data_IF_836028441433
#
_entry.id   IF_836028441433
#
_cell.length_a   1.000
_cell.length_b   1.000
_cell.length_c   1.000
_cell.angle_alpha   90.00
_cell.angle_beta   90.00
_cell.angle_gamma   90.00
#
_symmetry.space_group_name_H-M   'P 1'
#
loop_
_entity.id
_entity.type
_entity.pdbx_description
1 polymer ?
#
# COMPACT_ATOMS: atom_id res chain seq x y z
N UNK A 1 -2.87 15.68 -12.52
CA UNK A 1 -1.36 14.91 -11.34
C UNK A 1 -2.23 14.43 -10.48
N UNK A 2 -2.65 12.92 -10.94
CA UNK A 2 -3.49 11.99 -9.75
C UNK A 2 -2.63 11.23 -8.75
N UNK A 3 -2.61 11.83 -7.78
CA UNK A 3 -2.38 11.20 -6.27
C UNK A 3 -3.27 9.97 -6.27
N UNK A 4 -3.35 9.23 -7.22
CA UNK A 4 -4.65 7.86 -7.02
C UNK A 4 -3.97 7.05 -7.30
N UNK A 5 -4.27 5.70 -6.57
CA UNK A 5 -3.76 4.65 -6.84
C UNK A 5 -4.13 3.61 -7.69
N UNK A 6 -2.96 3.30 -8.27
CA UNK A 6 -3.33 2.63 -9.43
C UNK A 6 -3.23 0.73 -9.52
N UNK A 7 -4.00 -0.21 -9.61
CA UNK A 7 -3.52 -1.18 -10.01
C UNK A 7 -4.19 -1.97 -11.34
N UNK A 8 -3.67 -3.10 -11.67
CA UNK A 8 -3.97 -4.04 -12.77
C UNK A 8 -4.81 -5.26 -12.30
N UNK A 9 -5.93 -5.70 -13.20
CA UNK A 9 -6.74 -6.40 -12.33
C UNK A 9 -6.77 -7.55 -13.38
N UNK A 10 -7.73 -8.77 -13.01
CA UNK A 10 -8.17 -9.49 -14.59
C UNK A 10 -9.60 -10.13 -14.31
N UNK A 11 -10.65 -9.96 -15.33
CA UNK A 11 -11.97 -9.95 -14.77
C UNK A 11 -12.15 -11.50 -14.87
N UNK A 12 -13.10 -11.95 -14.19
CA UNK A 12 -13.41 -13.40 -14.52
C UNK A 12 -13.95 -14.05 -15.66
N UNK A 13 -14.37 -15.22 -16.23
CA UNK A 13 -14.68 -16.04 -17.51
C UNK A 13 -16.05 -14.98 -18.05
N UNK A 14 -16.45 -14.41 -16.85
CA UNK A 14 -18.09 -13.73 -16.87
C UNK A 14 -17.84 -12.10 -17.11
N UNK A 15 -16.76 -11.87 -17.32
CA UNK A 15 -16.71 -10.74 -17.07
C UNK A 15 -16.66 -9.62 -15.96
N UNK A 16 -16.85 -10.46 -14.82
CA UNK A 16 -16.76 -9.52 -13.40
C UNK A 16 -15.31 -9.54 -12.71
N UNK A 17 -15.39 -8.66 -12.09
CA UNK A 17 -14.21 -8.29 -11.38
C UNK A 17 -14.69 -7.65 -10.05
N UNK A 18 -14.79 -8.25 -8.55
CA UNK A 18 -15.12 -7.56 -7.40
C UNK A 18 -13.78 -7.70 -6.63
N UNK A 19 -13.70 -6.44 -6.39
CA UNK A 19 -12.17 -6.29 -5.65
C UNK A 19 -12.78 -5.20 -4.14
N UNK A 20 -11.83 -5.46 -3.33
CA UNK A 20 -12.21 -4.18 -1.93
C UNK A 20 -10.95 -3.41 -2.24
N UNK A 21 -11.54 -2.07 -2.29
CA UNK A 21 -10.67 -0.83 -2.87
C UNK A 21 -10.36 0.07 -1.39
N UNK A 22 -9.32 0.41 -0.61
CA UNK A 22 -9.50 1.02 0.21
C UNK A 22 -9.36 2.62 -0.50
N UNK A 23 -10.52 3.25 -0.23
CA UNK A 23 -10.47 4.62 -0.77
C UNK A 23 -9.70 5.67 -0.41
N UNK A 24 -8.88 6.12 -0.90
CA UNK A 24 -7.80 7.59 -1.05
C UNK A 24 -8.49 9.13 -0.65
N UNK A 25 -10.33 9.26 -1.42
CA UNK A 25 -10.54 10.63 -0.44
C UNK A 25 -12.22 10.12 0.17
N UNK A 26 -12.14 11.47 0.42
CA UNK A 26 -13.99 11.44 1.11
C UNK A 26 -14.70 11.41 -0.22
N UNK A 27 -14.49 11.68 -1.36
CA UNK A 27 -15.27 11.91 -2.82
C UNK A 27 -14.35 11.34 -3.93
N UNK A 28 -14.52 9.87 -3.62
CA UNK A 28 -13.92 8.49 -4.32
C UNK A 28 -14.32 8.80 -5.80
N UNK A 29 -13.13 8.66 -6.91
CA UNK A 29 -13.86 8.20 -7.72
C UNK A 29 -12.50 7.35 -8.85
N UNK A 30 -13.71 6.40 -8.94
CA UNK A 30 -12.99 5.16 -9.67
C UNK A 30 -13.35 4.72 -10.78
N UNK A 31 -11.90 4.79 -11.77
CA UNK A 31 -11.91 4.87 -13.31
C UNK A 31 -11.34 3.58 -13.64
N UNK A 32 -12.10 2.83 -14.35
CA UNK A 32 -11.79 1.51 -14.68
C UNK A 32 -11.57 1.95 -16.78
N UNK A 33 -10.10 1.42 -16.99
CA UNK A 33 -9.89 1.76 -18.27
C UNK A 33 -9.41 -0.09 -19.17
N UNK A 34 -10.43 -0.52 -20.27
CA UNK A 34 -9.94 -1.70 -20.76
C UNK A 34 -9.19 -1.41 -21.78
N UNK A 35 -8.42 -2.94 -21.86
CA UNK A 35 -7.25 -3.12 -23.09
C UNK A 35 -7.98 -2.93 -24.23
N UNK A 36 -9.55 -2.60 -24.87
CA UNK A 36 -10.04 -2.71 -25.69
C UNK A 36 -10.56 -1.04 -25.74
N UNK A 37 -9.83 -0.11 -25.39
CA UNK A 37 -10.23 1.18 -25.10
C UNK A 37 -11.55 1.82 -24.70
N UNK A 38 -12.48 0.86 -24.08
CA UNK A 38 -13.42 1.53 -23.63
C UNK A 38 -12.92 1.54 -22.26
N UNK A 39 -13.85 2.50 -21.50
CA UNK A 39 -13.57 2.89 -20.19
C UNK A 39 -15.13 3.05 -19.42
N UNK A 40 -15.12 3.14 -18.31
CA UNK A 40 -16.09 3.31 -16.96
C UNK A 40 -15.62 4.04 -15.71
N UNK A 41 -16.42 4.90 -15.37
CA UNK A 41 -16.38 5.83 -14.45
C UNK A 41 -16.85 5.80 -13.24
N UNK A 42 -17.14 5.35 -11.82
CA UNK A 42 -18.02 5.77 -10.40
C UNK A 42 -17.63 6.92 -9.94
N UNK A 43 -18.66 7.36 -8.68
CA UNK A 43 -18.12 8.10 -7.41
C UNK A 43 -18.82 7.98 -6.56
N UNK A 44 -17.87 7.30 -5.38
CA UNK A 44 -18.25 7.04 -3.90
C UNK A 44 -18.21 8.19 -2.95
N UNK A 45 -19.30 8.43 -2.28
CA UNK A 45 -18.67 9.13 -0.75
C UNK A 45 -18.46 8.60 -0.13
N UNK A 46 -17.07 8.91 0.68
CA UNK A 46 -16.62 7.71 1.76
C UNK A 46 -16.17 8.88 3.12
N UNK A 47 -17.64 8.80 3.77
CA UNK A 47 -17.99 9.74 4.37
C UNK A 47 -16.69 9.55 6.37
N UNK A 48 -16.72 8.36 6.39
CA UNK A 48 -15.42 7.92 7.10
C UNK A 48 -14.06 8.12 7.84
N UNK A 49 -13.41 8.35 6.15
CA UNK A 49 -12.63 8.14 5.22
C UNK A 49 -11.40 9.20 6.96
N UNK A 50 -12.06 9.93 7.29
CA UNK A 50 -11.02 10.98 8.36
C UNK A 50 -10.76 10.16 9.95
N UNK A 51 -11.25 8.58 9.77
CA UNK A 51 -10.69 8.19 11.07
C UNK A 51 -10.17 7.09 10.89
N UNK A 52 -9.30 7.16 9.53
CA UNK A 52 -8.28 6.24 9.25
C UNK A 52 -6.88 6.60 8.29
N UNK A 53 -5.94 6.08 8.61
CA UNK A 53 -4.54 6.36 8.79
C UNK A 53 -4.44 5.31 7.48
N UNK A 54 -3.77 6.14 6.15
CA UNK A 54 -3.46 5.31 5.07
C UNK A 54 -1.98 5.36 4.71
N UNK A 55 -1.10 4.63 4.22
CA UNK A 55 0.08 4.34 3.62
C UNK A 55 -0.07 3.38 2.11
N UNK A 56 0.01 4.16 0.99
CA UNK A 56 -0.55 3.41 0.01
C UNK A 56 1.39 3.53 -0.47
N UNK A 57 1.82 1.92 -1.15
CA UNK A 57 3.09 1.80 -1.89
C UNK A 57 2.68 1.07 -3.45
N UNK A 58 2.63 1.86 -4.15
CA UNK A 58 2.42 1.58 -5.72
C UNK A 58 3.95 1.10 -6.82
N UNK A 59 3.72 0.22 -7.30
CA UNK A 59 4.83 -0.02 -8.49
C UNK A 59 4.40 -0.63 -9.84
N UNK A 60 5.56 -0.86 -10.84
CA UNK A 60 4.47 -1.50 -12.24
C UNK A 60 5.85 -2.78 -12.22
N UNK A 61 5.20 -4.00 -12.17
CA UNK A 61 5.91 -4.80 -12.64
C UNK A 61 5.87 -5.88 -11.23
N UNK A 62 7.54 -6.53 -11.40
CA UNK A 62 8.17 -7.72 -10.12
C UNK A 62 9.13 -7.18 -9.70
N UNK A 63 8.99 -5.86 -9.21
CA UNK A 63 10.19 -5.07 -8.41
C UNK A 63 10.78 -5.33 -7.39
N UNK A 64 9.53 -6.61 -6.47
CA UNK A 64 10.17 -6.96 -5.20
C UNK A 64 10.14 -6.06 -4.17
N UNK A 65 9.15 -4.40 -4.53
CA UNK A 65 9.04 -3.48 -3.29
C UNK A 65 7.95 -3.94 -2.59
N UNK A 66 7.89 -3.97 -1.52
CA UNK A 66 7.16 -4.07 -0.27
C UNK A 66 6.84 -3.02 0.83
N UNK A 67 5.86 -2.60 1.22
CA UNK A 67 5.45 -1.84 2.52
C UNK A 67 5.35 -2.97 3.35
N UNK A 68 6.03 -2.25 4.92
CA UNK A 68 6.31 -2.88 6.02
C UNK A 68 5.60 -1.75 6.89
N UNK A 69 4.78 -2.26 7.96
CA UNK A 69 4.26 -1.08 9.17
C UNK A 69 4.46 -2.60 10.58
N UNK A 70 5.04 -1.00 11.56
CA UNK A 70 5.49 -1.78 12.60
C UNK A 70 4.93 -1.67 13.35
N UNK A 71 4.19 -1.90 13.94
CA UNK A 71 2.73 -1.42 15.24
C UNK A 71 3.38 -1.55 16.68
N UNK A 72 3.24 -0.57 17.08
CA UNK A 72 4.24 -0.43 18.59
C UNK A 72 5.36 -1.02 19.03
N UNK A 73 5.90 -0.49 18.55
CA UNK A 73 7.28 -1.55 18.54
C UNK A 73 7.66 -2.75 18.57
N UNK A 74 6.83 -3.19 17.76
CA UNK A 74 7.15 -4.56 16.80
C UNK A 74 8.53 -4.31 15.97
N UNK A 75 8.87 -5.55 16.31
CA UNK A 75 10.02 -6.03 15.13
C UNK A 75 9.65 -6.98 13.97
N UNK A 76 11.24 -6.94 13.22
CA UNK A 76 10.58 -7.85 12.01
C UNK A 76 9.72 -9.33 12.68
N UNK A 77 9.28 -9.96 11.94
CA UNK A 77 8.33 -11.11 12.32
C UNK A 77 7.83 -11.37 13.98
N UNK A 78 7.33 -10.30 14.33
CA UNK A 78 6.40 -10.27 15.69
C UNK A 78 4.88 -9.80 14.99
N UNK A 79 4.16 -10.14 15.94
CA UNK A 79 2.45 -10.02 15.83
C UNK A 79 2.20 -8.72 15.00
N UNK A 80 3.48 -7.34 15.70
CA UNK A 80 2.69 -6.46 14.81
C UNK A 80 3.34 -5.87 14.03
N UNK A 81 4.19 -6.98 12.97
CA UNK A 81 4.92 -6.47 11.82
C UNK A 81 3.58 -6.90 10.41
N UNK A 82 2.80 -5.68 10.06
CA UNK A 82 1.96 -6.26 9.70
C UNK A 82 2.93 -5.60 7.91
N UNK A 83 2.61 -6.77 6.82
CA UNK A 83 3.12 -6.90 5.43
C UNK A 83 2.55 -7.68 4.52
N UNK A 84 2.77 -8.30 3.52
CA UNK A 84 2.13 -8.88 2.14
C UNK A 84 1.99 -10.06 2.74
N UNK A 85 3.27 -10.94 3.45
CA UNK A 85 2.91 -12.29 4.10
C UNK A 85 1.83 -12.29 5.65
N UNK A 86 1.71 -11.46 6.00
CA UNK A 86 1.36 -11.30 7.51
C UNK A 86 0.62 -9.58 7.61
N UNK A 87 -0.73 -9.72 6.50
CA UNK A 87 -1.85 -8.88 6.13
C UNK A 87 -2.27 -7.95 7.39
N UNK A 88 -2.35 -8.76 8.81
CA UNK A 88 -3.18 -8.26 10.03
C UNK A 88 -4.59 -8.38 9.25
N UNK A 89 -5.53 -8.16 10.52
CA UNK A 89 -6.95 -8.85 10.68
C UNK A 89 -8.06 -7.31 10.49
N UNK A 90 -8.79 -7.82 9.75
CA UNK A 90 -9.55 -6.47 9.65
C UNK A 90 -10.36 -6.30 11.24
N UNK A 91 -11.03 -7.15 11.55
CA UNK A 91 -11.13 -7.61 13.45
C UNK A 91 -10.49 -6.69 14.29
N UNK A 92 -9.22 -6.72 14.21
CA UNK A 92 -8.36 -5.75 14.96
C UNK A 92 -8.12 -4.54 14.62
N UNK A 93 -8.59 -4.11 13.16
CA UNK A 93 -8.72 -2.71 13.02
C UNK A 93 -10.11 -2.38 13.01
N UNK A 94 -11.20 -3.07 13.13
CA UNK A 94 -12.81 -2.96 13.42
C UNK A 94 -12.23 -2.32 15.00
N UNK A 95 -11.81 -2.85 15.91
CA UNK A 95 -11.63 -2.66 17.18
C UNK A 95 -10.40 -1.89 17.52
N UNK A 96 -10.18 -0.96 16.85
CA UNK A 96 -8.53 0.18 17.40
C UNK A 96 -7.49 -0.99 17.52
N UNK A 97 -7.31 -2.12 17.68
CA UNK A 97 -6.58 -2.96 18.13
C UNK A 97 -5.07 -3.11 17.32
N UNK A 98 -5.33 -2.72 16.10
CA UNK A 98 -3.92 -2.76 15.24
C UNK A 98 -5.03 -2.12 13.37
N UNK A 99 -3.64 -2.36 12.82
CA UNK A 99 -4.18 -2.04 11.59
C UNK A 99 -3.85 -3.40 10.64
N UNK A 100 -4.48 -3.12 9.20
CA UNK A 100 -4.42 -4.15 8.20
C UNK A 100 -3.59 -3.83 6.74
N UNK A 101 -3.19 -4.70 5.94
CA UNK A 101 -2.97 -4.24 4.71
C UNK A 101 -3.38 -4.88 3.51
N UNK A 102 -3.69 -4.44 2.60
CA UNK A 102 -4.79 -4.54 1.22
C UNK A 102 -3.71 -4.90 0.48
N UNK A 103 -3.40 -6.33 -0.07
CA UNK A 103 -2.59 -6.24 -1.58
C UNK A 103 -3.77 -5.59 -3.20
N UNK A 104 -3.31 -4.85 -3.83
CA UNK A 104 -3.44 -4.68 -4.91
C UNK A 104 -3.09 -5.66 -6.11
N UNK A 105 -3.40 -5.73 -7.44
CA UNK A 105 -3.37 -6.21 -8.94
C UNK A 105 -2.66 -7.44 -8.61
N UNK A 106 -2.94 -8.11 -10.16
CA UNK A 106 -2.78 -9.47 -10.28
C UNK A 106 -1.35 -9.83 -10.64
N UNK A 107 -0.90 -11.02 -10.52
CA UNK A 107 0.15 -11.29 -10.70
C UNK A 107 0.24 -12.08 -12.11
N UNK A 108 -0.73 -12.57 -12.78
CA UNK A 108 -0.70 -12.89 -13.81
C UNK A 108 -0.83 -12.06 -14.91
N UNK A 109 -0.84 -10.21 -14.41
CA UNK A 109 -0.65 -9.51 -15.47
C UNK A 109 0.81 -9.17 -15.11
N UNK A 110 1.82 -9.39 -16.79
CA UNK A 110 3.26 -9.44 -16.62
C UNK A 110 2.95 -7.61 -16.55
N UNK A 111 4.25 -6.87 -16.17
CA UNK A 111 4.36 -5.54 -15.79
C UNK A 111 2.88 -5.07 -15.63
N UNK A 112 2.34 -5.70 -14.82
CA UNK A 112 1.33 -5.25 -14.29
C UNK A 112 1.25 -3.97 -13.22
N UNK A 113 0.43 -3.02 -12.83
CA UNK A 113 0.47 -1.63 -11.82
C UNK A 113 -0.25 -2.81 -10.52
N UNK A 114 0.56 -2.68 -9.53
CA UNK A 114 0.19 -3.47 -8.13
C UNK A 114 0.30 -2.24 -6.84
N UNK A 115 -0.40 -2.22 -6.17
CA UNK A 115 -0.41 -1.12 -4.64
C UNK A 115 -0.28 -2.11 -3.45
N UNK A 116 0.33 -1.91 -2.68
CA UNK A 116 -0.16 -1.90 -1.19
C UNK A 116 -0.46 -1.26 -0.66
N UNK A 117 -1.68 -1.26 0.41
CA UNK A 117 -2.42 -0.30 1.30
C UNK A 117 -2.38 -0.82 2.60
N UNK A 118 -1.12 -0.13 3.58
CA UNK A 118 -1.68 -0.29 4.73
C UNK A 118 -2.93 0.73 5.32
N UNK A 119 -3.76 0.25 6.18
CA UNK A 119 -4.73 1.10 6.58
C UNK A 119 -4.58 1.15 8.28
N UNK A 120 -5.12 2.05 8.98
CA UNK A 120 -4.90 2.09 10.52
C UNK A 120 -5.90 2.86 11.23
N UNK A 121 -7.04 2.35 11.65
CA UNK A 121 -8.28 3.25 12.50
C UNK A 121 -7.75 4.18 13.61
N UNK A 122 -7.19 5.63 13.25
CA UNK A 122 -6.71 6.51 13.93
C UNK A 122 -7.68 7.32 14.49
N UNK A 123 -8.95 6.99 14.06
CA UNK A 123 -10.39 7.30 14.73
C UNK A 123 -10.68 6.74 15.74
N UNK A 124 -10.27 5.35 16.29
CA UNK A 124 -10.90 4.53 16.91
C UNK A 124 -9.73 3.54 17.88
N UNK A 125 -8.37 4.39 18.12
CA UNK A 125 -6.82 3.83 18.85
C UNK A 125 -7.69 3.17 20.21
N UNK A 126 -7.20 1.77 20.26
CA UNK A 126 -7.35 1.57 21.58
C UNK A 126 -6.35 1.62 22.72
N UNK A 127 -5.22 2.61 22.05
CA UNK A 127 -3.81 2.68 22.56
C UNK A 127 -3.30 3.07 22.21
N UNK A 128 -2.01 4.27 23.08
CA UNK A 128 -1.30 5.18 22.57
C UNK A 128 0.16 4.60 21.67
N UNK A 129 0.77 4.75 21.24
CA UNK A 129 1.72 4.26 20.06
C UNK A 129 2.14 4.81 19.20
N UNK A 130 3.20 4.38 18.41
CA UNK A 130 3.86 4.69 17.18
C UNK A 130 3.76 3.23 15.94
N UNK A 131 3.66 3.72 14.57
CA UNK A 131 3.64 3.08 13.96
C UNK A 131 4.83 3.44 13.10
N UNK A 132 5.69 2.69 13.14
CA UNK A 132 6.95 2.70 11.70
C UNK A 132 6.22 2.52 10.50
N UNK A 133 6.76 2.82 9.25
CA UNK A 133 6.06 2.35 8.05
C UNK A 133 7.91 2.55 7.15
N UNK A 134 8.18 1.50 6.59
CA UNK A 134 9.33 1.23 5.97
C UNK A 134 9.28 0.69 4.76
N UNK A 135 8.93 1.34 3.59
CA UNK A 135 9.48 0.48 2.63
C UNK A 135 10.88 -0.57 2.02
N UNK A 136 10.67 -1.64 1.77
CA UNK A 136 11.71 -2.99 1.46
C UNK A 136 11.86 -2.87 0.11
N UNK A 137 13.24 -3.46 -0.72
CA UNK A 137 12.93 -3.62 -1.82
C UNK A 137 13.88 -5.27 -1.62
N UNK A 138 13.77 -6.42 -2.21
CA UNK A 138 14.35 -7.32 -2.40
C UNK A 138 15.02 -7.56 -3.70
N UNK A 139 16.12 -7.87 -3.51
CA UNK A 139 17.41 -7.84 -4.83
C UNK A 139 17.30 -9.13 -5.30
N UNK A 140 16.59 -8.86 -6.47
CA UNK A 140 15.94 -10.24 -7.47
C UNK A 140 17.11 -10.80 -8.34
N UNK A 141 16.46 -12.07 -9.07
CA UNK A 141 17.34 -12.11 -10.45
C UNK A 141 16.63 -11.16 -11.45
N UNK A 142 15.58 -10.32 -11.49
CA UNK A 142 14.64 -9.87 -12.18
C UNK A 142 15.02 -8.26 -12.52
N UNK A 143 15.36 -7.74 -11.11
CA UNK A 143 15.70 -6.11 -10.76
C UNK A 143 16.82 -5.91 -10.55
N UNK A 144 18.00 -6.90 -9.92
CA UNK A 144 19.21 -6.62 -9.71
C UNK A 144 19.96 -6.04 -11.09
N UNK A 145 20.98 -4.95 -11.10
CA UNK A 145 21.87 -3.98 -11.38
C UNK A 145 20.93 -2.99 -12.65
N UNK A 146 19.37 -3.16 -12.22
CA UNK A 146 18.22 -2.04 -12.90
C UNK A 146 17.71 -1.10 -12.12
N UNK A 147 17.11 -0.05 -12.25
CA UNK A 147 16.35 1.34 -11.48
C UNK A 147 14.99 0.71 -11.95
N UNK A 148 14.64 0.52 -10.31
CA UNK A 148 13.26 0.59 -9.63
C UNK A 148 12.68 1.51 -9.50
N UNK A 149 11.36 1.68 -10.14
CA UNK A 149 10.22 2.91 -9.70
C UNK A 149 8.85 2.48 -8.85
N UNK A 150 8.89 3.24 -7.77
CA UNK A 150 7.39 3.56 -6.96
C UNK A 150 7.05 4.88 -6.48
N UNK A 151 6.12 5.03 -5.98
CA UNK A 151 5.68 5.96 -5.37
C UNK A 151 4.81 5.14 -4.42
N UNK A 152 5.03 6.62 -3.31
CA UNK A 152 4.02 6.20 -1.56
C UNK A 152 3.11 7.78 -2.12
N UNK A 153 2.38 6.97 -1.26
CA UNK A 153 1.10 8.31 -1.35
C UNK A 153 0.79 8.18 0.60
N UNK A 154 0.75 8.89 0.98
CA UNK A 154 0.28 8.73 2.67
C UNK A 154 -0.76 10.03 2.76
N UNK A 155 -2.08 9.34 3.46
CA UNK A 155 -3.05 9.71 3.98
C UNK A 155 -3.23 10.15 5.25
N UNK A 156 -3.55 10.87 5.86
CA UNK A 156 -3.91 11.41 7.54
C UNK A 156 -5.07 11.94 7.52
N UNK A 157 -5.66 11.66 8.63
CA UNK A 157 -6.87 12.41 8.82
C UNK A 157 -6.79 14.05 9.08
N UNK A 158 -7.71 14.96 8.14
CA UNK A 158 -7.73 16.17 7.76
C UNK A 158 -6.04 16.80 7.21
N UNK A 159 -5.61 15.53 6.40
CA UNK A 159 -4.30 16.47 6.03
C UNK A 159 -4.28 16.40 4.09
N UNK A 160 -3.58 16.87 3.92
CA UNK A 160 -3.82 16.72 2.03
C UNK A 160 -2.98 15.93 2.19
N UNK A 161 -3.34 14.45 1.03
CA UNK A 161 -2.34 13.26 0.51
C UNK A 161 -1.09 13.97 0.00
N UNK A 162 -0.06 13.27 0.50
CA UNK A 162 1.36 13.48 0.44
C UNK A 162 1.84 12.58 -0.17
N UNK A 163 2.20 12.56 -2.08
CA UNK A 163 2.75 11.76 -2.96
C UNK A 163 4.53 11.82 -2.73
N UNK A 164 5.42 11.08 -3.14
CA UNK A 164 6.71 10.56 -3.11
C UNK A 164 6.90 9.75 -4.07
N UNK A 165 7.89 10.00 -5.30
CA UNK A 165 8.17 9.06 -6.21
C UNK A 165 9.30 8.69 -6.18
N UNK A 166 9.73 7.50 -6.13
CA UNK A 166 10.81 6.75 -5.57
C UNK A 166 11.63 6.67 -6.97
N UNK A 167 12.77 6.53 -7.22
CA UNK A 167 13.84 5.70 -7.93
C UNK A 167 15.03 5.52 -7.59
N UNK A 168 14.94 4.18 -7.53
CA UNK A 168 16.61 3.70 -6.72
C UNK A 168 17.43 2.40 -7.98
N UNK A 169 18.57 2.70 -8.18
CA UNK A 169 19.44 1.44 -8.81
C UNK A 169 19.12 0.12 -7.87
N UNK A 170 19.02 -0.69 -8.28
CA UNK A 170 19.39 -2.15 -7.29
C UNK A 170 20.73 -2.86 -7.24
N UNK A 171 21.11 -2.99 -6.34
CA UNK A 171 22.73 -3.70 -6.34
C UNK A 171 22.88 -4.90 -7.52
N UNK A 172 24.03 -5.11 -7.61
CA UNK A 172 24.35 -5.98 -8.75
C UNK A 172 23.67 -7.44 -8.72
N UNK A 173 23.91 -8.47 -9.41
CA UNK A 173 23.45 -9.94 -9.34
C UNK A 173 24.25 -10.69 -8.28
N UNK A 174 25.01 -10.07 -7.80
CA UNK A 174 25.78 -11.05 -6.57
C UNK A 174 25.10 -10.59 -5.35
N UNK A 175 24.43 -9.41 -5.12
CA UNK A 175 23.87 -9.04 -4.05
C UNK A 175 21.87 -10.20 -3.93
N UNK A 176 21.73 -10.57 -5.06
CA UNK A 176 20.40 -11.78 -5.44
C UNK A 176 20.00 -12.57 -3.44
N UNK A 177 18.68 -11.59 -3.19
CA UNK A 177 18.58 -12.27 -1.92
C UNK A 177 19.11 -10.66 -0.61
N UNK A 178 19.63 -10.18 -0.83
CA UNK A 178 20.20 -9.45 0.17
C UNK A 178 18.77 -8.02 -0.02
N UNK A 179 18.30 -7.24 0.84
CA UNK A 179 17.24 -6.68 1.45
C UNK A 179 17.51 -4.70 1.27
N UNK A 180 17.23 -3.83 0.02
CA UNK A 180 17.39 -2.72 0.82
C UNK A 180 16.41 -1.54 1.42
N UNK A 181 16.63 -1.13 2.45
CA UNK A 181 15.72 -0.55 3.57
C UNK A 181 15.57 0.99 3.18
N UNK A 182 14.58 1.33 2.82
CA UNK A 182 13.90 2.59 1.95
C UNK A 182 13.29 3.32 3.51
N UNK A 183 14.31 4.43 4.06
CA UNK A 183 13.19 5.21 5.55
C UNK A 183 13.14 6.32 4.43
N UNK A 184 12.29 7.06 5.36
CA UNK A 184 11.87 8.56 4.85
C UNK A 184 10.71 8.56 3.81
N UNK A 185 10.45 7.03 2.98
CA UNK A 185 9.07 7.04 2.32
C UNK A 185 7.49 7.47 2.65
N UNK A 186 7.44 7.35 3.72
CA UNK A 186 6.49 7.38 4.65
C UNK A 186 7.09 8.37 6.11
N UNK A 187 6.03 9.08 6.49
CA UNK A 187 6.02 9.75 7.82
C UNK A 187 5.27 8.72 8.78
N UNK A 188 6.39 8.23 10.36
CA UNK A 188 5.42 7.54 11.05
C UNK A 188 4.28 8.00 11.39
N UNK A 189 3.59 6.95 11.76
CA UNK A 189 2.45 6.96 12.70
C UNK A 189 2.30 7.51 14.02
N UNK A 190 1.99 8.53 14.75
CA UNK A 190 1.98 8.82 16.24
C UNK A 190 0.20 8.70 16.44
N UNK A 191 0.19 7.66 17.34
CA UNK A 191 -1.46 7.55 17.70
C UNK A 191 -1.36 7.75 19.16
N UNK A 192 -2.91 8.39 19.49
CA UNK A 192 -2.96 8.54 20.68
C UNK A 192 -4.32 8.06 21.12
N UNK A 193 -5.04 7.18 22.37
CA UNK A 193 -5.99 6.61 22.59
C UNK A 193 -7.17 7.48 23.16
N UNK A 194 -8.02 6.55 21.86
CA UNK A 194 -9.43 7.79 22.35
C UNK A 194 -10.81 7.27 23.09
#
# INVERSE_FOLDING_TARGET
HHQGMMFNAIADDRGLLTVDVPALSRDALFIADFKTGAGAAASVVVPDLSNYDRAVLQWQGEDGVQLHALEFGAGYDDAGHIWAASTGALTDALSGAGGFLTALGNPGVSDGLKAEVYTYPSGQNARDGDVVLNVEAEVTPRNCGREVAAQSIQIAPRQTAKAIDLTMMMPGCDAVGEFLVLKNMFADLTLAAK
#
